data_IF_632187050155
#
_entry.id   IF_632187050155
#
_cell.length_a   1.000
_cell.length_b   1.000
_cell.length_c   1.000
_cell.angle_alpha   90.00
_cell.angle_beta   90.00
_cell.angle_gamma   90.00
#
_symmetry.space_group_name_H-M   'P 1'
#
loop_
_entity.id
_entity.type
_entity.pdbx_description
1 polymer ?
#
# COMPACT_ATOMS: atom_id res chain seq x y z
N UNK A 1 42.10 -42.12 -9.58
CA UNK A 1 41.52 -42.94 -9.49
C UNK A 1 40.05 -42.72 -11.16
N UNK A 2 39.56 -41.76 -10.93
CA UNK A 2 38.80 -40.80 -11.90
C UNK A 2 39.52 -40.55 -13.18
N UNK A 3 40.36 -39.81 -13.38
CA UNK A 3 41.42 -39.75 -14.89
C UNK A 3 41.62 -41.08 -15.07
N UNK A 4 42.20 -42.02 -14.43
CA UNK A 4 42.40 -43.51 -15.02
C UNK A 4 41.20 -44.43 -15.72
N UNK A 5 40.04 -43.62 -14.69
CA UNK A 5 38.52 -44.48 -15.46
C UNK A 5 38.02 -43.98 -16.80
N UNK A 6 38.13 -42.55 -17.03
CA UNK A 6 38.14 -41.78 -17.62
C UNK A 6 39.01 -41.74 -19.38
N UNK A 7 40.43 -42.24 -18.82
CA UNK A 7 41.36 -42.73 -19.95
C UNK A 7 41.15 -44.62 -20.46
N UNK A 8 40.97 -45.33 -19.55
CA UNK A 8 39.96 -46.13 -19.50
C UNK A 8 38.82 -46.35 -20.54
N UNK A 9 37.90 -45.61 -20.31
CA UNK A 9 36.44 -45.44 -20.93
C UNK A 9 36.72 -44.82 -22.25
N UNK A 10 38.05 -44.21 -22.37
CA UNK A 10 38.02 -43.37 -23.92
C UNK A 10 38.77 -44.65 -24.64
N UNK A 11 39.76 -45.43 -24.31
CA UNK A 11 40.26 -46.59 -24.41
C UNK A 11 39.38 -47.52 -25.01
N UNK A 12 38.75 -48.14 -24.11
CA UNK A 12 37.47 -49.44 -24.93
C UNK A 12 36.14 -48.67 -25.94
N UNK A 13 36.33 -47.15 -26.00
CA UNK A 13 35.48 -46.51 -26.93
C UNK A 13 36.46 -46.41 -28.08
N UNK A 14 37.85 -46.74 -28.33
CA UNK A 14 38.29 -46.87 -29.40
C UNK A 14 38.14 -47.65 -30.24
N UNK A 15 37.89 -46.82 -31.67
CA UNK A 15 37.28 -48.00 -33.09
C UNK A 15 38.76 -48.86 -33.04
N UNK A 16 39.48 -48.35 -33.04
CA UNK A 16 41.00 -49.63 -32.93
C UNK A 16 40.60 -50.36 -31.62
N UNK A 17 40.26 -50.42 -30.46
CA UNK A 17 40.22 -51.15 -29.79
C UNK A 17 39.01 -52.66 -29.91
N UNK A 18 37.60 -51.87 -30.48
CA UNK A 18 36.94 -52.87 -31.02
C UNK A 18 37.56 -53.22 -32.31
N UNK A 19 38.36 -53.02 -32.98
CA UNK A 19 38.75 -54.07 -34.48
C UNK A 19 39.49 -54.70 -33.76
N UNK A 20 40.48 -54.73 -32.71
CA UNK A 20 41.36 -55.39 -32.19
C UNK A 20 40.78 -56.96 -31.94
N UNK A 21 39.75 -56.32 -30.48
CA UNK A 21 38.87 -57.41 -30.21
C UNK A 21 38.68 -58.21 -30.94
N UNK A 22 37.55 -57.91 -31.97
CA UNK A 22 36.84 -58.71 -32.67
C UNK A 22 37.96 -59.58 -34.01
N UNK A 23 39.13 -58.91 -34.29
CA UNK A 23 40.26 -59.55 -34.92
C UNK A 23 40.74 -60.75 -33.92
N UNK A 24 41.14 -60.46 -32.83
CA UNK A 24 41.53 -61.35 -31.67
C UNK A 24 40.78 -62.84 -31.48
N UNK A 25 39.37 -62.17 -31.58
CA UNK A 25 38.37 -63.28 -31.07
C UNK A 25 38.17 -63.65 -32.29
N UNK A 26 38.17 -63.67 -33.32
CA UNK A 26 38.34 -64.82 -34.83
C UNK A 26 39.55 -65.42 -34.76
N UNK A 27 40.38 -65.30 -34.67
CA UNK A 27 42.09 -65.76 -35.02
C UNK A 27 41.55 -66.82 -33.55
N UNK A 28 41.39 -66.77 -32.49
CA UNK A 28 41.23 -67.51 -31.33
C UNK A 28 40.17 -68.15 -31.34
N UNK A 29 38.91 -67.94 -32.26
CA UNK A 29 37.67 -69.18 -32.30
C UNK A 29 38.59 -70.21 -33.82
N UNK A 30 38.99 -69.44 -34.55
CA UNK A 30 39.53 -70.21 -36.00
C UNK A 30 40.83 -71.11 -35.76
N UNK A 31 41.24 -71.16 -35.14
CA UNK A 31 42.45 -71.85 -34.15
C UNK A 31 42.03 -73.14 -33.79
N UNK A 32 40.85 -73.06 -32.31
CA UNK A 32 40.04 -73.57 -31.73
C UNK A 32 39.46 -74.89 -32.81
N UNK A 33 39.01 -74.14 -34.16
CA UNK A 33 38.69 -75.01 -35.04
C UNK A 33 39.24 -75.55 -35.85
N UNK A 34 40.68 -75.24 -36.12
CA UNK A 34 41.64 -75.64 -37.11
C UNK A 34 41.44 -75.08 -38.77
N UNK A 35 40.32 -74.15 -38.62
CA UNK A 35 40.11 -73.29 -39.76
C UNK A 35 42.03 -72.93 -40.15
N UNK A 36 41.78 -73.06 -41.70
CA UNK A 36 42.71 -72.33 -42.37
C UNK A 36 42.84 -70.81 -42.08
N UNK A 37 44.47 -70.47 -41.90
CA UNK A 37 44.40 -68.90 -41.46
C UNK A 37 44.19 -67.98 -42.42
N UNK A 38 43.65 -68.40 -43.80
CA UNK A 38 43.30 -66.95 -44.85
C UNK A 38 41.69 -67.11 -44.66
N UNK A 39 41.24 -68.16 -44.29
CA UNK A 39 40.28 -68.14 -44.07
C UNK A 39 39.55 -67.36 -42.71
N UNK A 40 40.51 -67.41 -41.72
CA UNK A 40 40.23 -66.61 -40.72
C UNK A 40 40.23 -64.94 -40.90
N UNK A 41 41.31 -64.66 -41.73
CA UNK A 41 41.69 -63.45 -42.04
C UNK A 41 40.87 -62.76 -42.80
N UNK A 42 39.76 -63.40 -44.04
CA UNK A 42 39.32 -63.04 -44.70
C UNK A 42 37.62 -62.52 -43.59
N UNK A 43 37.09 -63.61 -42.65
CA UNK A 43 36.56 -63.41 -41.92
C UNK A 43 36.23 -61.90 -41.08
N UNK A 44 37.64 -62.06 -40.52
CA UNK A 44 38.33 -61.20 -39.53
C UNK A 44 37.87 -59.54 -39.75
N UNK A 45 38.38 -59.31 -41.64
CA UNK A 45 38.28 -57.84 -42.08
C UNK A 45 36.97 -57.91 -42.20
N UNK A 46 36.39 -58.79 -42.67
CA UNK A 46 34.47 -58.66 -43.32
C UNK A 46 33.99 -58.23 -41.79
N UNK A 47 34.20 -59.09 -40.73
CA UNK A 47 33.22 -58.22 -39.35
C UNK A 47 34.20 -57.17 -39.03
N UNK A 48 35.31 -56.39 -38.89
CA UNK A 48 35.83 -55.43 -39.05
C UNK A 48 35.13 -54.30 -39.91
N UNK A 49 34.80 -54.58 -40.88
CA UNK A 49 33.79 -53.52 -42.07
C UNK A 49 32.72 -53.36 -41.36
N UNK A 50 31.79 -54.26 -41.13
CA UNK A 50 30.69 -54.05 -40.75
C UNK A 50 30.45 -53.46 -38.88
N UNK A 51 31.43 -54.10 -38.27
CA UNK A 51 31.31 -52.91 -37.09
C UNK A 51 31.49 -51.58 -36.93
N UNK A 52 32.38 -51.28 -38.13
CA UNK A 52 32.75 -49.71 -38.30
C UNK A 52 31.67 -49.08 -39.32
N UNK A 53 31.40 -49.39 -39.96
CA UNK A 53 29.82 -49.20 -40.82
C UNK A 53 29.22 -48.66 -39.85
N UNK A 54 28.98 -50.05 -38.93
CA UNK A 54 27.30 -49.65 -37.61
C UNK A 54 27.85 -48.79 -36.39
N UNK A 55 29.20 -48.47 -36.53
CA UNK A 55 29.98 -47.52 -35.63
C UNK A 55 29.91 -45.90 -36.22
N UNK A 56 29.67 -45.68 -37.32
CA UNK A 56 29.55 -44.46 -38.21
C UNK A 56 27.88 -44.32 -38.38
N UNK A 57 27.39 -45.23 -38.45
CA UNK A 57 25.74 -45.26 -38.45
C UNK A 57 25.38 -44.74 -37.46
N UNK A 58 25.92 -45.20 -36.02
CA UNK A 58 25.26 -44.66 -34.85
C UNK A 58 25.69 -43.04 -34.36
N UNK A 59 27.01 -42.61 -35.27
CA UNK A 59 27.77 -41.49 -34.69
C UNK A 59 26.73 -40.04 -35.70
N UNK A 60 26.35 -40.54 -36.63
CA UNK A 60 25.85 -40.12 -37.42
C UNK A 60 24.26 -39.53 -36.70
N UNK A 61 23.49 -40.15 -36.41
CA UNK A 61 22.24 -40.96 -35.65
C UNK A 61 22.25 -39.71 -34.69
N UNK A 62 23.29 -40.04 -33.82
CA UNK A 62 23.94 -38.99 -32.79
C UNK A 62 23.94 -37.34 -32.60
N UNK A 63 24.78 -37.41 -33.33
CA UNK A 63 24.92 -36.06 -34.36
C UNK A 63 23.38 -35.61 -34.63
N UNK A 64 22.55 -36.26 -35.34
CA UNK A 64 21.39 -35.31 -35.80
C UNK A 64 20.60 -35.39 -34.80
N UNK A 65 20.36 -35.81 -34.03
CA UNK A 65 19.75 -35.79 -32.66
C UNK A 65 20.46 -34.72 -31.92
N UNK A 66 21.47 -34.53 -31.72
CA UNK A 66 22.41 -33.78 -30.75
C UNK A 66 21.80 -32.19 -31.57
N UNK A 67 21.83 -32.08 -32.70
CA UNK A 67 21.87 -30.98 -33.12
C UNK A 67 20.24 -30.47 -33.08
N UNK A 68 18.89 -31.40 -33.48
CA UNK A 68 17.68 -31.39 -33.30
C UNK A 68 17.34 -31.06 -31.82
N UNK A 69 17.96 -31.44 -30.66
CA UNK A 69 18.12 -30.90 -29.65
C UNK A 69 18.76 -29.78 -29.43
N UNK A 70 19.51 -29.22 -29.98
CA UNK A 70 19.68 -27.95 -30.06
C UNK A 70 19.21 -27.02 -30.34
N UNK A 71 18.94 -26.97 -31.49
CA UNK A 71 17.81 -26.34 -32.21
C UNK A 71 16.49 -26.01 -31.25
N UNK A 72 15.93 -27.05 -30.31
CA UNK A 72 14.89 -26.81 -29.82
C UNK A 72 15.12 -26.11 -28.74
N UNK A 73 16.30 -26.03 -28.01
CA UNK A 73 16.54 -25.48 -26.62
C UNK A 73 16.72 -23.64 -27.08
N UNK A 74 17.18 -23.44 -28.40
CA UNK A 74 17.14 -22.01 -29.16
C UNK A 74 15.98 -21.48 -29.20
N UNK A 75 15.08 -22.76 -29.73
CA UNK A 75 13.62 -22.22 -30.11
C UNK A 75 13.06 -21.82 -28.75
N UNK A 76 13.13 -22.78 -27.37
CA UNK A 76 12.17 -22.07 -25.77
C UNK A 76 13.47 -21.35 -25.47
N UNK A 77 14.65 -21.24 -25.63
CA UNK A 77 15.18 -19.84 -24.74
C UNK A 77 14.47 -18.65 -25.80
N UNK A 78 14.19 -18.47 -26.88
CA UNK A 78 13.74 -17.56 -28.02
C UNK A 78 12.77 -17.12 -27.02
N UNK A 79 11.35 -18.06 -27.34
CA UNK A 79 10.16 -17.95 -26.32
C UNK A 79 10.22 -17.63 -25.01
N UNK A 80 11.20 -17.60 -24.04
CA UNK A 80 10.86 -17.02 -22.76
C UNK A 80 11.54 -15.45 -22.84
N UNK A 81 12.37 -15.55 -23.66
CA UNK A 81 12.80 -14.43 -23.91
C UNK A 81 12.40 -13.32 -24.64
N UNK A 82 11.14 -13.49 -25.32
CA UNK A 82 10.22 -12.83 -26.34
C UNK A 82 9.03 -12.58 -24.58
N UNK A 83 8.63 -13.91 -24.07
CA UNK A 83 7.77 -13.49 -23.30
C UNK A 83 7.99 -12.90 -22.25
N UNK A 84 9.26 -12.73 -21.44
CA UNK A 84 9.73 -12.04 -20.70
C UNK A 84 9.90 -10.53 -20.88
N UNK A 85 9.99 -10.41 -22.46
CA UNK A 85 10.33 -8.53 -22.99
C UNK A 85 8.39 -8.58 -22.69
N UNK A 86 7.58 -9.33 -22.67
CA UNK A 86 6.14 -8.78 -23.23
C UNK A 86 5.56 -8.96 -21.45
N UNK A 87 5.93 -9.94 -20.56
CA UNK A 87 5.91 -9.28 -19.17
C UNK A 87 5.90 -7.72 -18.69
N UNK A 88 7.73 -7.62 -19.18
CA UNK A 88 8.02 -6.44 -18.45
C UNK A 88 7.40 -5.15 -19.52
N UNK A 89 7.15 -5.27 -20.49
CA UNK A 89 6.43 -4.21 -21.03
C UNK A 89 4.94 -4.07 -20.41
N UNK A 90 3.95 -5.14 -20.41
CA UNK A 90 2.73 -5.06 -19.63
C UNK A 90 2.94 -4.23 -18.23
N UNK A 91 3.81 -4.69 -17.18
CA UNK A 91 4.52 -4.32 -15.78
C UNK A 91 4.28 -2.97 -16.15
N UNK A 92 5.06 -2.45 -17.45
CA UNK A 92 5.71 -0.61 -17.46
C UNK A 92 4.00 0.42 -18.12
N UNK A 93 4.02 -0.63 -18.88
CA UNK A 93 2.28 0.15 -18.98
C UNK A 93 1.09 0.11 -17.75
N UNK A 94 0.98 -0.72 -16.96
CA UNK A 94 0.13 -1.08 -15.98
C UNK A 94 0.83 -0.21 -14.90
N UNK A 95 2.33 0.34 -14.81
CA UNK A 95 2.86 1.33 -13.68
C UNK A 95 2.23 2.65 -14.27
N UNK A 96 2.91 2.77 -15.61
CA UNK A 96 2.06 4.06 -15.99
C UNK A 96 0.39 4.56 -16.02
N UNK A 97 -0.14 3.53 -16.08
CA UNK A 97 -1.66 3.97 -16.07
C UNK A 97 -1.91 4.34 -14.90
N UNK A 98 -1.29 3.40 -13.58
CA UNK A 98 -1.72 3.46 -12.36
C UNK A 98 -1.09 5.21 -12.19
N UNK A 99 -0.17 5.48 -12.31
CA UNK A 99 0.54 7.03 -12.55
C UNK A 99 -0.49 8.13 -12.36
N UNK A 100 -0.91 7.91 -13.92
CA UNK A 100 -1.74 8.17 -14.41
C UNK A 100 -3.19 8.56 -13.63
N UNK A 101 -3.79 7.46 -12.97
CA UNK A 101 -4.87 7.32 -12.52
C UNK A 101 -4.37 7.93 -11.22
N UNK A 102 -3.54 7.96 -10.72
CA UNK A 102 -3.21 8.40 -9.01
C UNK A 102 -3.45 10.17 -9.46
N UNK A 103 -2.25 10.71 -10.60
CA UNK A 103 -2.65 11.95 -10.97
C UNK A 103 -4.00 12.61 -10.60
N UNK A 104 -5.27 11.77 -11.70
CA UNK A 104 -6.37 12.39 -11.63
C UNK A 104 -7.05 12.39 -10.29
N UNK A 105 -6.96 11.08 -9.62
CA UNK A 105 -7.03 10.95 -8.19
C UNK A 105 -6.72 12.04 -6.76
N UNK A 106 -5.47 12.30 -7.45
CA UNK A 106 -4.88 13.25 -6.60
C UNK A 106 -5.47 14.73 -6.58
N UNK A 107 -5.62 15.05 -7.60
CA UNK A 107 -6.43 16.31 -7.99
C UNK A 107 -7.78 16.12 -7.36
N UNK A 108 -8.74 15.47 -7.85
CA UNK A 108 -9.98 15.41 -7.05
C UNK A 108 -10.44 15.56 -5.86
N UNK A 109 -9.03 14.79 -4.78
CA UNK A 109 -9.35 14.87 -3.49
C UNK A 109 -8.49 16.30 -3.41
N UNK A 110 -7.95 16.93 -3.63
CA UNK A 110 -7.13 18.00 -3.64
C UNK A 110 -8.53 19.18 -3.47
N UNK A 111 -9.21 18.84 -5.15
CA UNK A 111 -10.52 20.10 -5.28
C UNK A 111 -11.50 19.66 -4.19
N UNK A 112 -12.12 18.58 -3.09
CA UNK A 112 -12.63 17.98 -2.32
C UNK A 112 -12.12 18.74 -1.37
N UNK A 113 -10.79 18.57 -0.87
CA UNK A 113 -10.29 19.06 0.27
C UNK A 113 -9.83 21.00 0.38
N UNK A 114 -9.91 21.45 -0.47
CA UNK A 114 -9.60 22.88 -0.65
C UNK A 114 -11.07 23.25 -1.57
N UNK A 115 -11.42 24.24 -0.94
CA UNK A 115 -13.02 25.15 -1.18
C UNK A 115 -12.56 25.87 -2.80
N UNK A 116 -12.96 26.36 -2.79
CA UNK A 116 -12.90 27.14 -4.25
C UNK A 116 -12.09 28.62 -3.86
N UNK A 117 -12.51 28.78 -2.98
CA UNK A 117 -12.45 30.71 -2.11
C UNK A 117 -11.08 30.51 -1.71
N UNK A 118 -10.99 29.19 -1.00
CA UNK A 118 -9.45 29.08 -0.54
C UNK A 118 -8.60 28.76 -1.83
N UNK A 119 -8.72 28.47 -3.08
CA UNK A 119 -7.86 28.31 -3.83
C UNK A 119 -7.48 29.64 -4.52
N UNK A 120 -8.93 30.52 -4.92
CA UNK A 120 -8.62 32.06 -5.19
C UNK A 120 -7.70 32.99 -4.32
N UNK A 121 -7.73 32.17 -2.82
CA UNK A 121 -6.55 33.42 -2.20
C UNK A 121 -5.28 32.67 -2.45
N UNK A 122 -4.89 31.41 -2.24
CA UNK A 122 -3.66 31.27 -2.68
C UNK A 122 -3.18 31.61 -4.05
N UNK A 123 -4.29 31.87 -5.01
CA UNK A 123 -3.84 33.12 -6.29
C UNK A 123 -3.43 34.09 -5.59
N UNK A 124 -3.86 35.01 -5.21
CA UNK A 124 -3.86 35.91 -4.38
C UNK A 124 -2.23 36.06 -3.43
N UNK A 125 -1.89 35.04 -2.89
CA UNK A 125 -1.11 34.72 -2.69
C UNK A 125 -0.03 34.79 -3.42
N UNK A 126 0.31 33.92 -4.44
CA UNK A 126 0.97 33.20 -5.20
C UNK A 126 1.53 34.94 -6.05
N UNK A 127 0.44 35.50 -6.40
CA UNK A 127 0.37 36.44 -7.21
C UNK A 127 1.39 38.21 -6.52
N UNK A 128 1.28 38.00 -5.11
CA UNK A 128 1.76 38.86 -4.08
C UNK A 128 3.37 38.17 -3.67
N UNK A 129 3.93 37.23 -4.25
CA UNK A 129 4.85 36.15 -4.00
C UNK A 129 5.27 35.85 -2.80
N UNK A 130 4.36 35.45 -2.28
CA UNK A 130 4.44 35.05 -0.84
C UNK A 130 4.39 33.60 -0.43
N UNK A 131 3.12 32.72 -1.34
CA UNK A 131 3.36 31.23 -1.28
C UNK A 131 2.22 30.69 -2.42
N UNK A 132 3.07 29.58 -3.20
CA UNK A 132 2.26 28.97 -4.16
C UNK A 132 1.56 27.46 -3.55
N UNK A 133 0.23 27.43 -3.97
CA UNK A 133 -0.71 26.17 -3.60
C UNK A 133 0.19 24.86 -3.39
N UNK A 134 1.22 25.05 -5.05
CA UNK A 134 1.94 23.91 -5.39
C UNK A 134 2.68 23.58 -4.16
N UNK A 135 3.46 24.71 -3.64
CA UNK A 135 4.07 24.59 -2.33
C UNK A 135 3.59 23.95 -1.18
N UNK A 136 2.35 23.80 -1.55
CA UNK A 136 1.63 23.10 0.12
C UNK A 136 0.99 21.52 -0.45
N UNK A 137 0.68 21.51 -1.42
CA UNK A 137 0.45 20.26 -2.02
C UNK A 137 2.12 19.24 -2.25
N UNK A 138 3.39 19.75 -2.71
CA UNK A 138 4.79 19.03 -2.49
C UNK A 138 4.98 18.96 -1.28
N UNK A 139 4.44 19.97 -0.26
CA UNK A 139 4.75 19.27 1.14
C UNK A 139 3.49 18.11 1.61
N UNK A 140 2.81 18.44 1.25
CA UNK A 140 1.62 17.24 1.35
C UNK A 140 2.22 16.03 1.03
N UNK A 141 2.67 15.99 -0.39
CA UNK A 141 3.38 14.66 -0.63
C UNK A 141 4.97 13.99 -0.16
N UNK A 142 5.50 15.33 0.72
CA UNK A 142 6.52 14.61 1.27
C UNK A 142 5.74 14.19 2.78
N UNK A 143 5.52 14.71 3.23
CA UNK A 143 4.72 14.70 4.44
C UNK A 143 4.61 12.80 4.58
N UNK A 144 5.78 12.24 5.44
CA UNK A 144 5.74 10.84 5.75
C UNK A 144 4.36 10.47 7.02
N UNK A 145 3.73 9.45 6.71
CA UNK A 145 2.88 8.59 7.87
C UNK A 145 3.33 7.25 8.34
N UNK A 146 3.57 7.01 9.28
CA UNK A 146 3.73 5.74 9.72
C UNK A 146 3.04 5.51 9.52
N UNK A 147 2.30 4.01 8.92
CA UNK A 147 1.73 3.20 8.60
C UNK A 147 1.88 1.83 8.72
N UNK A 148 0.76 1.24 9.17
CA UNK A 148 0.80 -0.52 9.89
C UNK A 148 -0.35 -0.75 8.97
N UNK A 149 -0.26 -1.91 8.65
CA UNK A 149 -1.08 -3.03 8.11
C UNK A 149 -1.47 -4.35 9.41
N UNK A 150 -2.88 -4.05 9.93
CA UNK A 150 -2.54 -4.66 11.04
C UNK A 150 -3.99 -5.58 10.25
N UNK A 151 -3.48 -7.51 9.88
CA UNK A 151 -4.38 -8.47 9.62
C UNK A 151 -4.81 -9.46 10.52
N UNK A 152 -5.78 -9.83 10.64
CA UNK A 152 -6.19 -10.84 11.52
C UNK A 152 -7.02 -11.77 10.07
N UNK A 153 -5.94 -13.54 10.30
CA UNK A 153 -6.38 -14.61 8.95
C UNK A 153 -6.97 -15.88 10.02
N UNK A 154 -7.95 -16.54 9.08
CA UNK A 154 -8.37 -17.39 10.31
C UNK A 154 -8.89 -17.45 11.85
N UNK A 155 -9.68 -16.54 11.77
CA UNK A 155 -10.85 -16.29 13.10
C UNK A 155 -11.90 -16.12 12.30
N UNK A 156 -12.68 -17.49 13.26
CA UNK A 156 -13.59 -17.31 12.52
C UNK A 156 -14.38 -18.00 14.21
N UNK A 157 -15.30 -16.84 14.50
CA UNK A 157 -16.27 -18.30 15.76
C UNK A 157 -16.69 -19.08 15.56
N UNK A 158 -16.55 -20.34 15.99
CA UNK A 158 -16.49 -21.40 15.79
C UNK A 158 -17.64 -22.49 15.22
N UNK A 159 -18.89 -21.94 15.34
CA UNK A 159 -20.44 -21.79 15.18
C UNK A 159 -21.25 -20.68 15.13
N UNK A 160 -22.07 -20.71 14.06
CA UNK A 160 -23.34 -19.95 13.92
C UNK A 160 -24.12 -19.43 15.19
N UNK A 161 -24.37 -20.57 16.00
CA UNK A 161 -24.80 -20.19 17.46
C UNK A 161 -24.27 -19.42 18.53
N UNK A 162 -22.73 -19.48 18.33
CA UNK A 162 -22.05 -18.65 19.34
C UNK A 162 -22.04 -17.48 19.04
N UNK A 163 -22.00 -17.47 17.37
CA UNK A 163 -21.62 -16.03 16.71
C UNK A 163 -22.63 -15.28 17.10
N UNK A 164 -24.16 -15.91 17.09
CA UNK A 164 -25.69 -15.28 17.05
C UNK A 164 -25.98 -14.82 18.50
N UNK A 165 -25.35 -15.76 19.90
CA UNK A 165 -25.01 -15.36 20.77
C UNK A 165 -23.86 -14.22 21.46
N UNK A 166 -23.15 -14.53 20.77
CA UNK A 166 -21.96 -13.14 20.89
C UNK A 166 -22.60 -11.38 20.11
N UNK A 167 -23.52 -11.60 18.96
CA UNK A 167 -24.35 -10.26 18.30
C UNK A 167 -25.03 -9.49 19.70
N UNK A 168 -26.12 -11.15 20.44
CA UNK A 168 -27.24 -9.83 21.27
C UNK A 168 -26.11 -9.62 22.15
N UNK A 169 -25.37 -10.45 23.34
CA UNK A 169 -24.28 -9.60 23.87
C UNK A 169 -23.38 -8.61 23.89
N UNK A 170 -22.87 -8.62 22.55
CA UNK A 170 -22.52 -7.10 22.20
C UNK A 170 -23.67 -5.81 22.40
N UNK A 171 -24.82 -6.31 21.65
CA UNK A 171 -26.14 -5.33 21.43
C UNK A 171 -26.46 -4.85 23.26
N UNK A 172 -26.62 -6.08 24.03
CA UNK A 172 -26.82 -5.61 25.18
C UNK A 172 -25.60 -4.70 26.07
N UNK A 173 -24.72 -4.51 26.17
CA UNK A 173 -23.20 -4.10 26.20
C UNK A 173 -23.44 -2.31 25.85
N UNK A 174 -24.59 -2.68 24.69
CA UNK A 174 -24.61 -1.15 23.76
C UNK A 174 -23.89 -1.44 22.64
N UNK A 175 -22.95 -1.99 22.39
CA UNK A 175 -22.22 -2.29 21.13
C UNK A 175 -22.78 -2.97 20.09
N UNK A 176 -22.39 -2.24 18.66
CA UNK A 176 -22.71 -3.20 17.81
C UNK A 176 -21.82 -4.38 17.36
N UNK A 177 -22.06 -5.46 17.18
CA UNK A 177 -20.88 -6.36 16.94
C UNK A 177 -20.74 -6.38 15.31
N UNK A 178 -19.44 -5.46 14.90
CA UNK A 178 -18.71 -5.01 14.24
C UNK A 178 -17.98 -6.46 13.13
N UNK A 179 -19.18 -6.74 12.38
CA UNK A 179 -18.48 -8.42 11.13
C UNK A 179 -18.33 -9.22 11.92
N UNK A 180 -17.55 -10.29 11.26
CA UNK A 180 -18.05 -11.97 12.11
C UNK A 180 -16.32 -12.63 12.83
N UNK A 181 -15.62 -11.64 13.07
CA UNK A 181 -14.52 -11.12 14.58
C UNK A 181 -14.51 -10.69 15.64
N UNK A 182 -13.78 -11.48 16.93
CA UNK A 182 -13.39 -10.34 18.18
C UNK A 182 -12.02 -9.76 17.45
N UNK A 183 -11.06 -9.91 16.65
CA UNK A 183 -10.71 -9.20 15.93
C UNK A 183 -10.80 -8.00 15.67
N UNK A 184 -11.73 -8.15 15.22
CA UNK A 184 -12.37 -6.74 14.34
C UNK A 184 -13.07 -5.50 15.19
N UNK A 185 -14.03 -6.24 15.93
CA UNK A 185 -14.31 -5.73 17.39
C UNK A 185 -13.46 -5.12 18.38
N UNK A 186 -12.24 -5.33 18.11
CA UNK A 186 -10.80 -5.25 19.38
C UNK A 186 -10.67 -3.93 18.40
N UNK A 187 -10.13 -4.12 17.23
CA UNK A 187 -9.38 -3.46 16.32
C UNK A 187 -10.60 -1.76 17.10
N UNK A 188 -12.06 -1.90 16.30
CA UNK A 188 -13.13 -1.07 16.11
C UNK A 188 -13.17 -0.60 17.74
N UNK A 189 -13.26 -0.81 19.01
CA UNK A 189 -13.68 -0.54 20.00
C UNK A 189 -12.77 -0.22 20.87
N UNK A 190 -11.08 -0.89 20.81
CA UNK A 190 -9.93 -0.81 21.52
C UNK A 190 -8.89 0.03 20.96
N UNK A 191 -8.19 -0.62 19.77
CA UNK A 191 -7.29 -0.39 19.08
C UNK A 191 -7.31 1.42 18.87
N UNK A 192 -8.20 1.50 18.09
CA UNK A 192 -8.67 2.49 17.38
C UNK A 192 -8.99 3.82 18.49
N UNK A 193 -9.20 3.44 19.43
CA UNK A 193 -9.03 4.52 20.48
C UNK A 193 -7.67 5.07 21.36
N UNK A 194 -6.87 4.01 20.79
CA UNK A 194 -5.89 4.26 21.54
C UNK A 194 -4.98 5.85 20.96
N UNK A 195 -4.52 6.73 21.89
CA UNK A 195 -3.81 7.88 21.69
C UNK A 195 -2.24 7.97 20.40
N UNK A 196 -2.05 7.29 20.50
CA UNK A 196 -0.91 7.06 19.32
C UNK A 196 -1.87 6.05 17.86
N UNK A 197 -2.81 6.02 17.92
CA UNK A 197 -4.03 5.76 16.62
C UNK A 197 -4.58 7.18 16.35
N UNK A 198 -3.42 7.43 15.02
CA UNK A 198 -4.42 9.20 14.62
C UNK A 198 -5.43 8.45 13.60
N UNK A 199 -5.35 7.21 12.89
CA UNK A 199 -6.55 7.13 12.28
C UNK A 199 -6.93 5.03 11.98
N UNK A 200 -7.62 4.87 11.64
CA UNK A 200 -7.76 3.45 11.13
C UNK A 200 -9.17 3.19 10.18
N UNK A 201 -8.63 2.54 9.05
CA UNK A 201 -9.26 2.06 7.77
C UNK A 201 -9.79 0.95 7.37
N UNK A 202 -10.84 0.58 7.45
CA UNK A 202 -10.73 -0.93 6.89
C UNK A 202 -10.40 -1.22 5.32
N UNK A 203 -9.77 -2.40 5.59
CA UNK A 203 -9.24 -3.13 3.89
C UNK A 203 -9.95 -3.81 3.72
N UNK A 204 -11.01 -4.25 2.66
CA UNK A 204 -11.36 -5.26 2.21
C UNK A 204 -10.82 -6.56 1.40
N UNK A 205 -9.99 -6.81 2.58
CA UNK A 205 -9.40 -8.09 1.79
C UNK A 205 -9.66 -9.87 2.25
N UNK A 206 -10.75 -10.45 1.23
CA UNK A 206 -11.35 -11.36 1.26
C UNK A 206 -10.92 -12.44 2.26
N UNK A 207 -11.54 -13.43 3.17
CA UNK A 207 -10.84 -13.97 4.33
C UNK A 207 -10.21 -13.38 5.28
N UNK A 208 -10.03 -12.23 5.55
CA UNK A 208 -9.14 -11.53 6.34
C UNK A 208 -9.54 -10.24 7.22
N UNK A 209 -9.60 -9.95 8.51
CA UNK A 209 -10.45 -9.00 9.23
C UNK A 209 -8.67 -7.52 9.25
N UNK A 210 -8.66 -7.00 8.14
CA UNK A 210 -7.85 -6.01 7.35
C UNK A 210 -7.77 -4.76 8.21
N UNK A 211 -6.62 -4.09 8.49
CA UNK A 211 -7.03 -2.40 8.65
C UNK A 211 -5.95 -1.52 8.07
N UNK A 212 -5.79 -0.85 7.76
CA UNK A 212 -4.80 0.18 7.70
C UNK A 212 -4.76 1.34 8.95
N UNK A 213 -3.83 1.35 9.91
CA UNK A 213 -3.82 2.38 10.73
C UNK A 213 -2.40 3.31 10.56
N UNK A 214 -2.93 4.34 10.72
CA UNK A 214 -1.87 5.69 10.88
C UNK A 214 -1.31 5.89 12.07
N UNK A 215 -0.21 5.98 12.61
CA UNK A 215 0.04 5.94 13.81
C UNK A 215 1.21 7.08 14.25
N UNK A 216 1.10 7.63 15.46
CA UNK A 216 2.37 8.30 15.90
C UNK A 216 3.31 7.90 15.90
N UNK A 217 4.44 8.51 16.25
CA UNK A 217 6.23 8.28 15.81
C UNK A 217 6.83 7.37 17.54
N UNK A 218 5.37 7.98 18.11
CA UNK A 218 5.93 7.31 19.67
C UNK A 218 5.50 5.43 20.04
N UNK A 219 5.25 5.27 18.84
CA UNK A 219 4.54 3.59 19.35
C UNK A 219 5.90 3.02 19.04
N UNK A 220 6.88 2.41 19.59
CA UNK A 220 8.35 1.59 19.66
C UNK A 220 7.09 0.33 20.17
N UNK A 221 7.38 -0.63 19.48
CA UNK A 221 7.13 -2.30 19.82
C UNK A 221 5.25 -2.00 19.17
N UNK A 222 5.09 -1.54 18.17
CA UNK A 222 3.58 -1.58 18.22
C UNK A 222 2.84 -3.05 17.57
N UNK A 223 4.00 -3.58 17.31
CA UNK A 223 3.23 -4.92 17.54
C UNK A 223 3.00 -5.87 18.10
N UNK A 224 4.06 -5.89 19.39
CA UNK A 224 3.71 -6.18 20.35
C UNK A 224 2.80 -6.18 21.44
N UNK A 225 2.46 -4.62 21.46
CA UNK A 225 1.02 -4.19 22.07
C UNK A 225 -0.35 -4.80 21.62
N UNK A 226 -0.12 -4.48 19.98
CA UNK A 226 -0.84 -4.70 19.66
C UNK A 226 -1.44 -6.89 19.73
N UNK A 227 -0.64 -7.23 19.29
CA UNK A 227 -0.61 -8.79 19.99
C UNK A 227 -0.92 -9.66 21.65
N UNK A 228 -0.12 -8.40 22.37
CA UNK A 228 -0.82 -8.80 24.01
C UNK A 228 -2.21 -7.83 24.21
N UNK A 229 -2.64 -6.56 23.73
CA UNK A 229 -3.98 -6.30 23.95
C UNK A 229 -4.87 -6.82 23.53
N UNK A 230 -4.80 -7.47 22.28
CA UNK A 230 -5.84 -8.29 21.31
C UNK A 230 -6.19 -9.55 22.58
N UNK A 231 -4.84 -10.40 23.05
CA UNK A 231 -5.04 -11.46 24.02
C UNK A 231 -5.56 -11.00 25.03
N UNK A 232 -5.40 -9.69 25.61
CA UNK A 232 -6.45 -9.38 26.97
C UNK A 232 -7.93 -9.02 26.35
N UNK A 233 -7.97 -8.33 25.77
CA UNK A 233 -9.41 -8.42 25.20
C UNK A 233 -10.47 -9.14 24.74
N UNK A 234 -9.69 -10.30 24.47
CA UNK A 234 -10.50 -11.86 24.22
C UNK A 234 -10.36 -12.42 25.34
N UNK A 235 -9.39 -12.17 26.00
CA UNK A 235 -9.85 -12.70 27.58
C UNK A 235 -11.28 -12.21 28.61
N UNK A 236 -11.18 -10.88 28.05
CA UNK A 236 -11.97 -10.06 29.27
C UNK A 236 -13.30 -10.33 28.77
N UNK A 237 -13.74 -9.77 27.31
CA UNK A 237 -14.90 -10.21 26.27
C UNK A 237 -15.35 -11.52 26.65
N UNK A 238 -14.69 -12.83 26.62
CA UNK A 238 -15.04 -13.96 26.63
C UNK A 238 -15.57 -14.38 28.56
N UNK A 239 -14.50 -13.90 29.07
CA UNK A 239 -14.82 -13.83 30.73
C UNK A 239 -16.22 -13.12 31.05
N UNK A 240 -16.59 -12.07 30.68
CA UNK A 240 -18.15 -11.46 30.71
C UNK A 240 -19.26 -12.51 30.11
N UNK A 241 -18.97 -12.90 28.60
CA UNK A 241 -19.75 -13.57 27.65
C UNK A 241 -20.24 -15.24 28.72
N UNK A 242 -19.30 -15.80 29.00
CA UNK A 242 -19.39 -17.18 30.03
C UNK A 242 -20.66 -16.61 31.01
N UNK A 243 -20.34 -15.82 31.67
CA UNK A 243 -21.29 -15.03 32.56
C UNK A 243 -23.01 -14.92 32.72
N UNK A 244 -22.86 -14.53 30.81
CA UNK A 244 -24.30 -13.92 30.03
C UNK A 244 -25.25 -15.20 30.10
N UNK A 245 -26.60 -14.94 30.02
CA UNK A 245 -27.48 -15.62 29.98
C UNK A 245 -27.66 -15.98 28.20
N UNK A 246 -27.27 -15.36 27.62
CA UNK A 246 -27.06 -16.53 26.13
C UNK A 246 -25.81 -17.38 25.88
N UNK A 247 -24.93 -16.95 27.10
CA UNK A 247 -23.93 -18.54 26.74
C UNK A 247 -24.77 -19.31 28.04
N UNK A 248 -25.22 -19.25 28.82
CA UNK A 248 -26.01 -20.16 29.29
C UNK A 248 -27.07 -21.19 28.59
N UNK A 249 -27.79 -20.63 27.62
CA UNK A 249 -28.60 -20.88 26.69
C UNK A 249 -28.40 -21.26 25.33
N UNK A 250 -26.78 -21.56 25.38
CA UNK A 250 -25.71 -22.34 24.23
C UNK A 250 -25.79 -23.83 24.43
N UNK A 251 -26.27 -24.92 23.39
CA UNK A 251 -25.92 -26.29 23.48
C UNK A 251 -24.13 -26.74 24.43
N UNK A 252 -24.38 -27.72 25.31
CA UNK A 252 -23.40 -28.47 25.57
C UNK A 252 -22.04 -28.08 24.91
N UNK A 253 -22.25 -28.96 23.76
CA UNK A 253 -21.21 -29.02 22.83
C UNK A 253 -20.78 -27.66 22.00
N UNK A 254 -21.47 -26.28 22.33
CA UNK A 254 -20.80 -25.11 22.17
C UNK A 254 -20.08 -24.70 22.92
N UNK A 255 -20.68 -24.80 24.18
CA UNK A 255 -19.57 -24.15 25.95
C UNK A 255 -18.55 -25.28 25.58
N UNK A 256 -18.22 -26.70 25.04
CA UNK A 256 -17.01 -27.30 25.10
C UNK A 256 -16.22 -26.66 24.09
N UNK A 257 -16.85 -26.66 23.04
CA UNK A 257 -16.05 -26.27 21.76
C UNK A 257 -15.43 -24.48 22.29
N UNK A 258 -16.20 -23.89 23.15
CA UNK A 258 -15.93 -22.68 23.53
C UNK A 258 -14.74 -22.22 24.48
N UNK A 259 -14.77 -23.53 25.11
CA UNK A 259 -13.69 -23.21 26.49
C UNK A 259 -12.19 -23.97 26.13
N UNK A 260 -12.46 -25.25 24.61
CA UNK A 260 -11.28 -25.81 24.31
C UNK A 260 -10.59 -24.34 23.63
N UNK A 261 -11.71 -23.70 22.61
CA UNK A 261 -10.75 -22.29 22.17
C UNK A 261 -10.08 -21.58 23.30
N UNK A 262 -10.17 -21.25 24.83
CA UNK A 262 -10.01 -20.81 25.42
C UNK A 262 -8.66 -21.38 26.38
N UNK A 263 -8.65 -22.89 25.95
CA UNK A 263 -7.73 -23.46 26.95
C UNK A 263 -6.71 -24.05 26.48
N UNK A 264 -6.67 -23.83 25.40
CA UNK A 264 -5.46 -24.16 24.15
C UNK A 264 -4.18 -22.86 24.47
N UNK A 265 -3.30 -23.75 25.15
CA UNK A 265 -2.02 -22.37 24.74
C UNK A 265 -1.70 -22.10 23.57
N UNK A 266 -1.56 -21.03 23.67
CA UNK A 266 -1.44 -20.23 22.39
C UNK A 266 0.06 -20.79 21.80
N UNK A 267 -0.54 -22.20 20.68
CA UNK A 267 0.22 -22.39 19.66
C UNK A 267 -0.61 -23.34 18.65
N UNK A 268 -0.63 -23.09 17.64
CA UNK A 268 -1.89 -22.72 16.25
C UNK A 268 -2.03 -24.00 15.75
N UNK A 269 -2.86 -24.52 15.17
CA UNK A 269 -3.47 -24.90 13.89
C UNK A 269 -5.01 -23.81 13.40
N UNK A 270 -5.36 -23.19 14.60
CA UNK A 270 -6.96 -22.69 14.33
C UNK A 270 -7.20 -21.17 15.14
N UNK A 271 -5.91 -20.62 15.44
CA UNK A 271 -5.77 -19.02 15.45
C UNK A 271 -5.97 -17.87 14.44
N UNK A 272 -6.19 -16.76 14.72
CA UNK A 272 -5.76 -15.74 13.85
C UNK A 272 -4.36 -15.41 13.84
N UNK A 273 -3.98 -15.30 12.74
CA UNK A 273 -2.83 -15.01 12.14
C UNK A 273 -2.72 -13.59 12.01
N UNK A 274 -2.48 -12.78 13.17
CA UNK A 274 -2.45 -11.21 13.30
C UNK A 274 -1.08 -10.92 12.56
N UNK A 275 -1.26 -10.54 11.58
CA UNK A 275 -0.38 -10.31 10.82
C UNK A 275 0.23 -8.67 10.99
N UNK A 276 1.43 -7.80 11.93
CA UNK A 276 1.23 -6.49 11.56
C UNK A 276 2.79 -6.44 10.79
N UNK A 277 2.74 -5.38 9.93
CA UNK A 277 3.58 -5.00 9.10
C UNK A 277 4.66 -4.27 9.69
N UNK A 278 5.72 -4.18 9.88
CA UNK A 278 6.81 -2.66 10.68
C UNK A 278 5.70 -1.59 9.85
N UNK A 279 6.09 -0.64 11.03
CA UNK A 279 5.71 1.30 10.43
C UNK A 279 6.79 1.51 9.32
N UNK A 280 6.06 1.54 8.35
CA UNK A 280 6.75 2.02 7.11
C UNK A 280 6.22 3.60 7.22
N UNK A 281 7.15 4.44 7.04
CA UNK A 281 7.31 5.67 6.13
C UNK A 281 6.79 5.86 5.00
N UNK A 282 5.03 6.45 4.63
CA UNK A 282 4.95 6.34 3.52
C UNK A 282 4.00 7.89 3.43
N UNK A 283 4.12 8.46 2.22
CA UNK A 283 3.48 9.57 1.94
C UNK A 283 2.04 9.00 1.90
N UNK A 284 1.49 10.74 2.53
CA UNK A 284 -0.34 10.55 2.16
C UNK A 284 -0.87 9.73 0.99
N UNK A 285 -0.61 10.38 -0.29
CA UNK A 285 -1.13 9.81 -1.30
C UNK A 285 -0.90 8.09 -1.55
N UNK A 286 0.41 7.58 -1.37
CA UNK A 286 0.80 6.07 -1.47
C UNK A 286 -0.10 5.60 -0.35
N UNK A 287 -0.73 5.98 0.46
CA UNK A 287 -2.07 5.50 1.49
C UNK A 287 -3.15 5.45 0.79
N UNK A 288 -3.34 6.19 -0.15
CA UNK A 288 -4.60 5.93 -1.11
C UNK A 288 -4.58 5.32 -2.07
N UNK A 289 -3.71 4.56 -2.27
CA UNK A 289 -3.67 3.49 -3.23
C UNK A 289 -4.07 2.24 -3.05
N UNK A 290 -3.80 1.89 -1.46
CA UNK A 290 -4.34 0.46 -0.66
C UNK A 290 -6.17 0.53 0.39
N UNK A 291 -6.41 2.19 -0.09
CA UNK A 291 -7.63 1.70 0.36
C UNK A 291 -8.85 2.11 -0.57
N UNK A 292 -9.97 1.80 -1.09
CA UNK A 292 -10.83 1.61 -2.03
C UNK A 292 -11.65 3.03 -1.67
N UNK A 293 -12.08 3.49 -3.19
CA UNK A 293 -12.77 4.56 -3.37
C UNK A 293 -14.07 4.72 -2.47
N UNK A 294 -14.90 3.69 -1.61
CA UNK A 294 -15.44 4.08 -0.42
C UNK A 294 -15.45 4.48 0.53
N UNK A 295 -14.06 4.60 0.65
CA UNK A 295 -13.71 6.09 1.90
C UNK A 295 -12.79 6.84 1.44
N UNK A 296 -14.21 7.66 0.25
CA UNK A 296 -13.50 8.98 -0.23
C UNK A 296 -13.65 10.07 0.67
N UNK A 297 -14.64 10.08 1.45
CA UNK A 297 -14.66 10.97 2.54
C UNK A 297 -13.60 11.01 3.94
N UNK A 298 -13.12 9.89 4.12
CA UNK A 298 -11.88 9.66 4.96
C UNK A 298 -10.88 10.13 4.21
N UNK A 299 -10.78 10.19 2.84
CA UNK A 299 -9.42 10.81 2.35
C UNK A 299 -9.19 12.53 2.68
N UNK A 300 -10.61 13.02 2.41
CA UNK A 300 -10.82 14.19 2.36
C UNK A 300 -10.20 14.53 3.45
N UNK A 301 -11.05 14.11 4.66
CA UNK A 301 -10.71 14.42 5.96
C UNK A 301 -8.92 14.02 5.97
N UNK A 302 -8.44 13.62 6.00
CA UNK A 302 -7.04 13.20 5.95
C UNK A 302 -6.24 14.17 5.16
N UNK A 303 -6.62 14.33 3.92
CA UNK A 303 -5.73 16.02 3.39
C UNK A 303 -6.26 17.17 3.75
N UNK A 304 -7.46 17.11 4.48
CA UNK A 304 -7.76 18.26 5.20
C UNK A 304 -6.96 18.59 6.66
N UNK A 305 -6.86 17.67 7.54
CA UNK A 305 -5.74 17.63 8.06
C UNK A 305 -4.47 18.60 8.27
N UNK A 306 -4.04 17.40 7.27
CA UNK A 306 -2.17 17.51 6.50
C UNK A 306 -2.38 19.09 5.83
N UNK A 307 -3.26 19.50 4.80
CA UNK A 307 -3.46 20.93 4.67
C UNK A 307 -3.40 21.52 5.78
N UNK A 308 -4.09 21.45 7.04
CA UNK A 308 -4.26 22.18 8.03
C UNK A 308 -3.09 22.62 8.71
N UNK A 309 -2.32 21.20 8.81
CA UNK A 309 -0.87 21.05 9.90
C UNK A 309 -0.16 21.88 8.92
N UNK A 310 0.17 21.50 7.14
CA UNK A 310 1.22 22.51 6.44
C UNK A 310 0.98 23.69 6.47
N UNK A 311 -0.34 24.35 6.13
CA UNK A 311 -0.85 25.55 6.50
C UNK A 311 -0.89 26.45 7.94
N UNK A 312 -0.81 26.03 9.10
CA UNK A 312 -0.63 26.28 10.36
C UNK A 312 1.12 26.87 10.79
N UNK A 313 1.92 25.92 10.21
CA UNK A 313 2.83 25.89 10.24
C UNK A 313 3.86 26.87 9.31
N UNK A 314 3.21 27.11 7.81
CA UNK A 314 3.31 28.22 6.95
C UNK A 314 2.77 29.49 7.07
N UNK A 315 1.68 29.51 7.34
CA UNK A 315 1.07 31.13 7.70
C UNK A 315 2.04 31.85 8.66
N UNK A 316 2.11 30.97 9.93
CA UNK A 316 3.14 31.37 10.69
C UNK A 316 4.23 32.60 10.62
N UNK A 317 5.12 31.83 9.44
CA UNK A 317 6.18 32.20 8.64
C UNK A 317 6.31 33.92 8.09
N UNK A 318 4.81 33.81 7.46
CA UNK A 318 4.37 34.48 6.28
C UNK A 318 4.07 35.75 6.86
N UNK A 319 4.21 36.83 6.05
CA UNK A 319 3.07 38.34 6.53
C UNK A 319 2.26 38.64 5.85
N UNK A 320 1.08 37.97 5.83
CA UNK A 320 -0.06 37.86 4.98
C UNK A 320 -1.11 38.88 5.46
N UNK A 321 -1.69 39.52 4.73
CA UNK A 321 -2.44 41.45 4.67
C UNK A 321 -3.58 40.98 4.67
N UNK A 322 -4.55 41.45 5.70
CA UNK A 322 -6.05 41.10 5.46
C UNK A 322 -6.84 41.88 3.95
N UNK A 323 -6.25 42.80 3.48
CA UNK A 323 -6.24 43.27 2.07
C UNK A 323 -6.36 42.06 0.71
N UNK A 324 -5.12 41.36 1.13
CA UNK A 324 -5.54 40.36 0.40
C UNK A 324 -6.83 39.02 0.23
N UNK A 325 -7.61 39.37 1.77
CA UNK A 325 -8.86 38.80 1.30
C UNK A 325 -10.19 39.32 0.66
N UNK A 326 -10.22 40.51 0.51
CA UNK A 326 -11.07 41.67 -0.74
C UNK A 326 -10.46 41.42 -1.86
N UNK A 327 -8.96 41.09 -2.06
CA UNK A 327 -8.71 40.58 -3.67
C UNK A 327 -8.96 39.34 -4.00
N UNK A 328 -9.22 38.21 -3.12
CA UNK A 328 -9.65 36.78 -3.48
C UNK A 328 -10.84 37.07 -3.19
N UNK A 329 -12.17 37.76 -2.47
CA UNK A 329 -13.66 37.82 -2.60
C UNK A 329 -13.93 39.14 -4.43
N UNK A 330 -12.77 39.16 -4.61
CA UNK A 330 -13.22 39.61 -6.29
C UNK A 330 -13.22 41.15 -6.14
N UNK A 331 -12.70 42.33 -5.19
CA UNK A 331 -12.89 43.73 -4.99
C UNK A 331 -11.69 43.88 -5.96
N UNK A 332 -11.93 45.35 -6.42
CA UNK A 332 -11.07 45.92 -7.53
C UNK A 332 -10.03 46.49 -7.12
N UNK A 333 -8.99 46.81 -7.48
CA UNK A 333 -7.78 47.50 -7.19
C UNK A 333 -7.55 48.38 -5.99
N UNK A 334 -8.98 49.31 -6.52
CA UNK A 334 -8.74 50.56 -5.38
C UNK A 334 -9.37 51.00 -4.08
N UNK A 335 -10.78 49.32 -3.83
CA UNK A 335 -10.99 49.15 -2.73
C UNK A 335 -9.57 48.27 -2.10
N UNK A 336 -8.99 47.57 -2.97
CA UNK A 336 -7.41 46.57 -1.93
C UNK A 336 -7.09 47.44 -1.51
N UNK A 337 -6.35 48.36 -2.20
CA UNK A 337 -5.70 49.60 -1.90
C UNK A 337 -5.72 50.35 -0.76
N UNK A 338 -7.21 50.84 -0.51
CA UNK A 338 -7.50 51.48 0.57
C UNK A 338 -7.54 50.91 1.63
N UNK A 339 -8.10 49.33 1.95
CA UNK A 339 -8.11 48.26 2.91
C UNK A 339 -6.45 48.45 3.48
N UNK A 340 -5.77 48.45 2.35
CA UNK A 340 -3.80 48.10 2.59
C UNK A 340 -3.45 49.26 3.02
N UNK A 341 -3.86 50.70 2.97
CA UNK A 341 -3.29 51.60 3.61
C UNK A 341 -3.75 51.64 5.11
N UNK A 342 -5.18 51.19 5.29
CA UNK A 342 -5.86 51.47 6.93
C UNK A 342 -5.67 50.30 7.41
N UNK A 343 -4.84 48.85 6.95
CA UNK A 343 -4.50 47.88 7.37
C UNK A 343 -4.23 48.30 9.38
N UNK A 344 -2.80 48.45 9.15
CA UNK A 344 -2.01 49.19 10.51
C UNK A 344 -3.19 49.70 12.30
N UNK A 345 -4.55 50.24 11.19
CA UNK A 345 -5.38 50.76 11.78
C UNK A 345 -6.34 49.90 12.22
N UNK A 346 -6.90 49.13 11.28
CA UNK A 346 -7.46 47.60 11.68
C UNK A 346 -7.06 46.90 12.76
N UNK A 347 -5.58 46.49 12.51
CA UNK A 347 -4.89 45.48 13.23
C UNK A 347 -5.11 45.84 14.57
N UNK A 348 -4.29 47.62 14.97
CA UNK A 348 -4.47 48.11 16.26
C UNK A 348 -6.04 47.79 16.83
N UNK A 349 -7.08 48.32 16.17
CA UNK A 349 -8.41 48.68 16.35
C UNK A 349 -8.93 46.85 17.27
N UNK A 350 -8.46 45.99 16.50
CA UNK A 350 -8.39 44.32 16.11
C UNK A 350 -7.94 43.67 17.56
N UNK A 351 -6.86 44.42 18.03
CA UNK A 351 -5.81 43.86 18.76
C UNK A 351 -5.07 42.83 18.32
N UNK A 352 -4.94 42.75 16.96
CA UNK A 352 -3.75 41.09 16.31
C UNK A 352 -3.00 41.70 16.05
N UNK A 353 -1.73 40.99 16.03
CA UNK A 353 -0.76 41.49 15.40
C UNK A 353 -0.27 40.66 13.79
N UNK A 354 -0.63 39.45 13.50
CA UNK A 354 -1.04 38.21 12.93
C UNK A 354 -2.03 37.91 12.42
N UNK A 355 -1.90 37.68 10.85
CA UNK A 355 -3.20 37.35 9.76
C UNK A 355 -4.03 36.18 10.69
N UNK A 356 -3.18 34.94 11.39
CA UNK A 356 -4.27 33.90 12.05
C UNK A 356 -4.40 34.26 13.57
N UNK A 357 -3.58 35.62 14.21
CA UNK A 357 -4.43 35.73 15.00
C UNK A 357 -6.12 36.84 14.77
N UNK A 358 -6.11 37.23 13.70
CA UNK A 358 -7.48 37.71 13.50
C UNK A 358 -8.21 36.65 12.83
N UNK A 359 -7.90 35.72 12.38
CA UNK A 359 -8.82 34.21 11.94
C UNK A 359 -9.32 33.62 13.29
N UNK A 360 -8.64 33.82 14.22
CA UNK A 360 -8.67 33.63 15.39
C UNK A 360 -9.91 34.06 16.47
N UNK A 361 -10.63 35.08 15.67
CA UNK A 361 -11.50 35.70 16.56
C UNK A 361 -12.65 35.06 16.30
N UNK A 362 -13.27 34.99 17.12
CA UNK A 362 -15.02 34.53 17.64
C UNK A 362 -15.66 35.04 16.20
N UNK A 363 -15.54 35.86 15.92
CA UNK A 363 -16.24 36.63 14.53
C UNK A 363 -15.40 37.19 13.55
N UNK A 364 -14.25 36.75 12.76
CA UNK A 364 -13.63 37.77 11.84
C UNK A 364 -13.62 38.46 11.03
N UNK A 365 -15.25 38.04 10.57
CA UNK A 365 -15.86 38.78 9.47
C UNK A 365 -16.55 39.57 9.91
N UNK A 366 -17.31 39.58 11.02
CA UNK A 366 -18.17 41.11 11.36
C UNK A 366 -17.36 41.85 12.16
N UNK A 367 -16.01 41.23 12.70
CA UNK A 367 -14.91 42.18 13.93
C UNK A 367 -14.15 43.39 13.00
N UNK A 368 -14.05 42.56 11.52
CA UNK A 368 -13.65 43.31 10.45
C UNK A 368 -14.05 44.36 10.18
N UNK A 369 -15.43 44.10 9.30
CA UNK A 369 -15.86 45.40 8.70
C UNK A 369 -16.88 46.47 9.70
N UNK A 370 -17.02 46.17 10.74
CA UNK A 370 -17.40 47.06 12.36
C UNK A 370 -16.51 47.67 12.42
N UNK A 371 -14.84 47.25 12.53
CA UNK A 371 -13.52 47.89 12.41
C UNK A 371 -13.30 49.13 11.37
N UNK A 372 -13.58 48.46 10.29
CA UNK A 372 -13.87 49.45 8.63
C UNK A 372 -14.86 50.27 8.81
N UNK A 373 -15.87 50.43 9.03
CA UNK A 373 -16.56 51.20 9.57
C UNK A 373 -16.36 52.25 10.63
N UNK A 374 -16.09 52.12 11.41
CA UNK A 374 -15.50 52.72 12.74
C UNK A 374 -13.92 53.61 12.35
N UNK A 375 -13.66 53.03 11.13
CA UNK A 375 -12.03 53.90 10.62
C UNK A 375 -12.40 54.34 9.97
N UNK A 376 -13.13 53.87 8.74
CA UNK A 376 -13.25 55.31 7.50
C UNK A 376 -14.78 54.53 7.02
N UNK A 377 -15.93 55.31 7.08
CA UNK A 377 -17.25 54.83 6.48
C UNK A 377 -16.91 55.40 5.11
N UNK A 378 -16.55 55.77 4.51
CA UNK A 378 -16.66 55.97 3.03
C UNK A 378 -16.05 54.91 2.78
N UNK A 379 -15.26 54.29 2.71
CA UNK A 379 -14.14 52.90 2.44
C UNK A 379 -15.54 51.65 2.92
N UNK A 380 -16.22 51.49 4.03
CA UNK A 380 -17.24 50.70 4.37
C UNK A 380 -18.20 50.76 3.41
N UNK A 381 -19.07 52.47 2.80
CA UNK A 381 -19.98 51.99 2.16
C UNK A 381 -19.80 51.76 0.85
N UNK A 382 -18.51 52.13 0.01
CA UNK A 382 -17.99 51.38 -0.92
C UNK A 382 -17.59 49.78 -0.88
N UNK A 383 -17.22 49.30 -0.34
CA UNK A 383 -17.51 47.51 0.35
C UNK A 383 -18.57 46.84 0.15
N UNK A 384 -19.97 47.76 0.70
CA UNK A 384 -21.32 47.65 0.70
C UNK A 384 -21.57 47.62 -0.35
N UNK A 385 -21.51 48.48 -1.52
CA UNK A 385 -21.89 48.59 -2.45
C UNK A 385 -22.24 47.25 -3.55
N UNK A 386 -20.87 46.37 -3.24
CA UNK A 386 -20.59 44.87 -3.78
C UNK A 386 -21.12 43.51 -2.82
N UNK A 387 -22.75 43.85 -2.57
CA UNK A 387 -23.67 43.11 -1.84
C UNK A 387 -22.76 41.08 -2.29
N UNK A 388 -22.28 40.80 -3.67
CA UNK A 388 -21.80 39.79 -4.09
C UNK A 388 -20.63 39.31 -3.68
N UNK A 389 -19.66 40.80 -3.67
CA UNK A 389 -18.05 40.60 -2.90
C UNK A 389 -18.66 40.37 -1.44
N UNK A 390 -19.00 41.14 -0.91
CA UNK A 390 -19.65 40.93 0.85
C UNK A 390 -20.03 39.73 0.97
N UNK A 391 -20.58 38.88 0.54
CA UNK A 391 -20.88 37.50 0.95
C UNK A 391 -20.06 36.63 0.23
N UNK A 392 -18.90 37.08 -0.82
CA UNK A 392 -18.04 36.36 -1.10
C UNK A 392 -16.30 36.26 -0.17
N UNK A 393 -16.70 37.55 0.66
CA UNK A 393 -15.62 37.89 1.57
C UNK A 393 -15.99 37.12 2.99
N UNK A 394 -17.10 36.84 3.21
CA UNK A 394 -17.36 36.13 4.95
C UNK A 394 -17.28 34.55 4.09
N UNK A 395 -17.63 34.41 3.15
CA UNK A 395 -17.11 32.90 2.80
C UNK A 395 -15.94 32.41 2.52
N UNK A 396 -15.33 33.18 2.57
CA UNK A 396 -13.75 33.31 2.49
C UNK A 396 -12.76 33.38 3.47
N UNK A 397 -13.03 33.97 4.38
CA UNK A 397 -12.71 34.23 6.01
C UNK A 397 -13.47 32.81 6.56
N UNK A 398 -14.32 32.17 6.35
CA UNK A 398 -15.33 31.30 7.38
C UNK A 398 -14.56 29.83 6.60
N UNK A 399 -14.11 30.22 4.85
CA UNK A 399 -13.35 28.38 4.67
C UNK A 399 -12.21 28.40 5.48
N UNK A 400 -11.26 29.67 5.22
CA UNK A 400 -10.13 29.61 6.04
C UNK A 400 -10.03 29.70 7.39
N UNK A 401 -10.84 30.01 8.04
CA UNK A 401 -10.95 29.74 10.22
C UNK A 401 -11.53 28.55 9.59
N UNK A 402 -12.28 27.75 9.16
CA UNK A 402 -12.15 26.45 9.03
C UNK A 402 -11.47 25.34 9.33
N UNK A 403 -10.62 25.90 8.36
CA UNK A 403 -9.21 25.21 7.72
C UNK A 403 -7.96 25.33 8.77
N UNK A 404 -7.92 25.91 9.22
CA UNK A 404 -6.35 26.21 10.27
C UNK A 404 -7.46 26.26 11.60
N UNK A 405 -8.68 26.10 12.05
CA UNK A 405 -8.53 26.18 13.61
C UNK A 405 -9.50 25.03 13.91
#
# INVERSE_FOLDING_TARGET
MVKLLEAQKRYTRSSVVVVLLITLSVIMYGTKYGITLFIMLVYAIAFNIVALLSLLGYYIIRDYFREREHRRRIREAKEHVILFKVKKEKVIVTGEKAQVELKVVKSHLMDKALPIRIRRFFKVLEKRGIMKLKDVEMKILTTSKRAVIVLATKESLLDELIRKAMVHFFNEKGLKFKGETLFRNFVHYRLSKHSYVLRYIRLNIPGSSAFLLIIREQARNFAEIVLEEYKKYVHEIIKDFIESEHYLNLPPENKERLREWLTMDFRPPIKPRVIITTPYQTNVYSLLEFVDKEYEEDYVDMLRDEVKNILSQLIVVWKIKIAYLFEAAGYNTDIVKAVENIENNINKKLKVKRFTEFLSLQDPYNSLITTIEAIDKELFENIKRYEGNLKELKDTIMDLKHILF
#
